data_IF_497504476697
#
_entry.id   IF_497504476697
#
_cell.length_a   1.000
_cell.length_b   1.000
_cell.length_c   1.000
_cell.angle_alpha   90.00
_cell.angle_beta   90.00
_cell.angle_gamma   90.00
#
_symmetry.space_group_name_H-M   'P 1'
#
loop_
_entity.id
_entity.type
_entity.pdbx_description
1 polymer ?
#
# COMPACT_ATOMS: atom_id res chain seq x y z
N UNK A 1 18.71 7.20 -4.46
CA UNK A 1 18.26 6.05 -4.02
C UNK A 1 17.18 5.36 -3.73
N UNK A 2 15.37 6.17 -4.53
CA UNK A 2 14.84 5.30 -5.01
C UNK A 2 14.58 5.17 -6.51
N UNK A 3 14.68 5.85 -7.09
CA UNK A 3 14.36 5.67 -8.73
C UNK A 3 15.62 5.32 -9.26
N UNK A 4 16.54 5.64 -9.16
CA UNK A 4 17.76 5.16 -9.99
C UNK A 4 18.89 4.08 -9.41
N UNK A 5 18.85 3.90 -7.98
CA UNK A 5 19.51 3.50 -7.36
C UNK A 5 20.27 2.04 -7.47
N UNK A 6 19.26 1.43 -7.94
CA UNK A 6 20.32 -0.14 -8.50
C UNK A 6 20.73 -0.07 -9.95
N UNK A 7 19.72 0.62 -10.68
CA UNK A 7 20.57 0.44 -12.21
C UNK A 7 21.79 1.53 -12.34
N UNK A 8 22.03 2.89 -11.70
CA UNK A 8 22.64 3.78 -11.73
C UNK A 8 24.00 3.25 -11.20
N UNK A 9 23.45 2.50 -9.45
CA UNK A 9 24.41 2.91 -8.86
C UNK A 9 25.12 1.46 -7.95
N UNK A 10 24.33 0.72 -8.34
CA UNK A 10 24.74 -0.82 -8.69
C UNK A 10 24.98 -1.04 -6.70
N UNK A 11 23.73 -0.51 -6.14
CA UNK A 11 23.31 -0.24 -4.76
C UNK A 11 22.06 -0.37 -4.72
N UNK A 12 21.89 -2.10 -3.46
CA UNK A 12 20.37 -2.02 -3.50
C UNK A 12 19.56 -1.71 -1.77
N UNK A 13 18.70 -1.47 -1.39
CA UNK A 13 18.10 -0.44 -0.75
C UNK A 13 16.62 -1.04 -0.24
N UNK A 14 16.87 -1.24 1.03
CA UNK A 14 15.39 -1.77 1.93
C UNK A 14 14.43 -0.61 2.42
N UNK A 15 14.40 0.85 1.61
CA UNK A 15 14.34 1.81 2.41
C UNK A 15 12.39 1.37 2.26
N UNK A 16 11.98 2.14 3.39
CA UNK A 16 10.45 2.25 3.87
C UNK A 16 9.91 3.63 4.29
N UNK A 17 9.19 3.99 3.07
CA UNK A 17 8.62 5.41 3.15
C UNK A 17 7.29 5.23 3.67
N UNK A 18 6.70 6.30 4.33
CA UNK A 18 5.44 6.56 4.66
C UNK A 18 4.60 7.21 4.29
N UNK A 19 4.11 7.89 3.11
CA UNK A 19 3.40 8.63 2.23
C UNK A 19 2.14 9.16 2.64
N UNK A 20 1.79 10.49 2.90
CA UNK A 20 0.24 10.68 2.94
C UNK A 20 -0.07 11.01 1.16
N UNK A 21 -1.27 10.43 0.64
CA UNK A 21 -1.42 10.22 -0.89
C UNK A 21 -2.39 11.77 -0.74
N UNK A 22 -2.43 11.81 -2.40
CA UNK A 22 -3.45 13.46 -2.28
C UNK A 22 -5.13 13.69 -2.36
N UNK A 23 -5.32 11.88 -2.60
CA UNK A 23 -6.62 11.93 -2.07
C UNK A 23 -7.10 11.77 -1.09
N UNK A 24 -6.16 11.80 0.10
CA UNK A 24 -7.21 11.65 1.98
C UNK A 24 -5.77 12.39 2.47
N UNK A 25 -6.25 14.16 2.94
CA UNK A 25 -5.38 14.26 3.85
C UNK A 25 -6.38 15.72 4.93
N UNK A 26 -5.24 16.03 5.47
CA UNK A 26 -5.81 17.31 6.56
C UNK A 26 -5.42 18.51 5.85
N UNK A 27 -4.80 18.33 4.95
CA UNK A 27 -4.25 19.72 4.15
C UNK A 27 -3.13 19.45 2.93
N UNK A 28 -2.47 20.62 2.84
CA UNK A 28 -1.79 20.39 1.55
C UNK A 28 -0.98 19.67 1.77
N UNK A 29 -0.20 20.12 3.16
CA UNK A 29 1.61 19.27 3.62
C UNK A 29 1.34 17.74 3.71
N UNK A 30 0.24 17.66 4.04
CA UNK A 30 -0.19 16.27 4.53
C UNK A 30 -1.06 15.55 3.25
N UNK A 31 -1.00 15.69 2.16
CA UNK A 31 -1.45 14.70 1.08
C UNK A 31 -1.23 15.17 -0.08
N UNK A 32 0.56 15.47 -0.19
CA UNK A 32 1.20 16.41 -1.23
C UNK A 32 1.90 15.13 -1.84
N UNK A 33 2.14 13.36 -1.13
CA UNK A 33 1.98 12.63 -2.51
C UNK A 33 1.27 11.82 -3.55
N UNK A 34 1.99 11.82 -4.74
CA UNK A 34 1.17 11.20 -5.76
C UNK A 34 1.39 9.99 -6.11
N UNK A 35 0.45 9.24 -5.66
CA UNK A 35 0.40 7.41 -6.53
C UNK A 35 1.16 7.55 -7.53
N UNK A 36 0.54 8.04 -8.60
CA UNK A 36 0.95 8.12 -10.24
C UNK A 36 2.62 8.35 -10.34
N UNK A 37 3.37 9.17 -9.76
CA UNK A 37 4.81 9.17 -9.66
C UNK A 37 5.27 7.80 -9.33
N UNK A 38 4.53 7.41 -8.58
CA UNK A 38 5.28 6.20 -7.55
C UNK A 38 5.04 4.66 -8.90
N UNK A 39 4.03 4.56 -9.13
CA UNK A 39 3.67 3.86 -10.15
C UNK A 39 4.30 3.66 -11.41
N UNK A 40 4.76 4.89 -11.86
CA UNK A 40 5.72 5.33 -12.78
C UNK A 40 6.89 4.22 -12.69
N UNK A 41 7.51 4.71 -10.93
CA UNK A 41 8.82 4.10 -10.89
C UNK A 41 8.67 2.67 -10.39
N UNK A 42 7.90 1.98 -10.49
CA UNK A 42 7.80 0.43 -10.32
C UNK A 42 8.09 0.14 -11.55
N UNK A 43 8.43 0.53 -12.98
CA UNK A 43 8.74 0.30 -14.19
C UNK A 43 9.82 -0.67 -13.61
N UNK A 44 10.48 -1.89 -14.21
CA UNK A 44 11.23 -2.90 -14.18
C UNK A 44 12.10 -3.40 -13.04
N UNK A 45 10.60 -3.37 -11.81
CA UNK A 45 10.44 -3.90 -10.38
C UNK A 45 11.57 -2.90 -9.58
N UNK A 46 12.02 -1.61 -10.02
CA UNK A 46 12.74 -1.23 -9.37
C UNK A 46 12.18 -0.48 -8.09
N UNK A 47 11.05 -0.32 -7.45
CA UNK A 47 10.83 -0.34 -6.10
C UNK A 47 9.19 -0.88 -6.24
N UNK A 48 8.65 -0.62 -4.62
CA UNK A 48 7.19 -1.76 -4.60
C UNK A 48 6.77 -0.22 -3.94
N UNK A 49 5.15 -0.52 -4.42
CA UNK A 49 3.96 0.52 -3.98
C UNK A 49 3.06 -0.57 -3.49
N UNK A 50 2.69 0.16 -2.02
CA UNK A 50 1.27 -0.42 -1.56
C UNK A 50 0.38 0.55 -0.82
N UNK A 51 -0.77 0.26 -0.77
CA UNK A 51 -1.72 1.42 0.14
C UNK A 51 -2.62 0.69 0.88
N UNK A 52 -1.78 -0.38 2.18
CA UNK A 52 -2.70 -1.23 2.88
C UNK A 52 -3.92 -0.02 3.74
N UNK A 53 -4.66 -1.19 3.67
CA UNK A 53 -6.07 -0.22 4.47
C UNK A 53 -6.54 -1.16 6.15
N UNK A 54 -5.53 -2.41 6.11
CA UNK A 54 -6.14 -3.31 7.07
C UNK A 54 -4.44 -3.22 8.04
N UNK A 55 -4.63 -2.96 9.22
CA UNK A 55 -3.12 -2.86 10.59
C UNK A 55 -2.90 -4.57 10.08
N UNK A 56 -3.53 -5.59 10.10
CA UNK A 56 -3.12 -6.81 9.40
C UNK A 56 -2.18 -6.51 8.03
N UNK A 57 -2.48 -6.10 6.97
CA UNK A 57 -2.00 -5.84 5.99
C UNK A 57 -0.82 -5.05 6.00
N UNK A 58 -0.89 -4.36 6.54
CA UNK A 58 0.20 -3.39 7.01
C UNK A 58 1.24 -3.69 7.85
N UNK A 59 1.33 -4.33 8.86
CA UNK A 59 1.95 -5.65 9.14
C UNK A 59 2.79 -6.48 8.43
N UNK A 60 1.87 -7.32 7.53
CA UNK A 60 2.65 -8.26 6.66
C UNK A 60 3.65 -7.78 5.63
N UNK A 61 3.02 -6.29 5.12
CA UNK A 61 3.85 -6.05 3.92
C UNK A 61 5.37 -5.36 4.69
N UNK A 62 5.62 -4.80 5.87
CA UNK A 62 6.33 -4.35 6.09
C UNK A 62 7.54 -5.97 6.72
N UNK A 63 6.85 -6.35 7.39
CA UNK A 63 7.17 -8.27 7.53
C UNK A 63 8.08 -8.36 5.94
N UNK A 64 6.82 -8.55 5.05
CA UNK A 64 7.88 -9.45 3.78
C UNK A 64 8.82 -8.03 3.26
N UNK A 65 9.21 -6.98 3.84
CA UNK A 65 10.13 -6.34 3.36
C UNK A 65 11.45 -6.53 3.93
N UNK A 66 11.31 -7.20 4.95
CA UNK A 66 12.39 -7.34 5.92
C UNK A 66 12.58 -9.04 5.22
N UNK A 67 11.91 -9.86 4.93
CA UNK A 67 11.69 -11.26 5.18
C UNK A 67 12.18 -11.87 3.40
N UNK A 68 12.26 -10.70 2.54
CA UNK A 68 12.79 -11.68 1.39
C UNK A 68 14.31 -11.37 0.75
N UNK A 69 14.45 -11.64 -0.14
CA UNK A 69 15.80 -12.04 -0.52
C UNK A 69 16.43 -11.17 -1.42
N UNK A 70 15.51 -10.16 -1.22
CA UNK A 70 16.52 -8.52 -2.38
C UNK A 70 15.34 -7.59 -1.41
N UNK A 71 16.40 -6.25 -1.93
CA UNK A 71 16.20 -5.20 -1.50
C UNK A 71 15.80 -3.94 -2.36
N UNK A 72 14.18 -4.04 -1.84
CA UNK A 72 13.34 -3.08 -2.84
C UNK A 72 12.85 -1.76 -2.50
N UNK A 73 13.08 -0.59 -2.71
CA UNK A 73 12.07 0.48 -1.69
C UNK A 73 10.73 0.26 -2.05
N UNK A 74 10.35 0.28 -0.56
CA UNK A 74 9.25 0.18 -0.60
C UNK A 74 8.27 1.21 0.14
N UNK A 75 7.27 1.92 -0.98
CA UNK A 75 6.67 3.00 -0.86
C UNK A 75 5.16 3.09 -0.04
N UNK A 76 4.82 2.80 0.89
CA UNK A 76 3.51 2.60 1.22
C UNK A 76 2.81 3.47 2.06
N UNK A 77 1.71 4.15 0.79
CA UNK A 77 0.44 5.23 0.93
C UNK A 77 -0.53 4.70 2.20
N UNK A 78 0.38 6.00 3.27
CA UNK A 78 -0.38 5.83 4.60
C UNK A 78 -1.65 6.86 5.14
N UNK A 79 -2.63 6.84 4.55
CA UNK A 79 -3.17 7.47 5.46
C UNK A 79 -3.95 7.87 6.59
N UNK A 80 -3.33 9.56 7.18
CA UNK A 80 -3.49 9.90 8.00
C UNK A 80 -4.58 9.34 9.32
N UNK A 81 -5.74 9.40 8.43
CA UNK A 81 -6.85 9.29 9.21
C UNK A 81 -6.92 7.77 9.67
N UNK A 82 -6.77 6.77 9.12
CA UNK A 82 -6.42 5.48 9.43
C UNK A 82 -5.91 5.50 10.07
N UNK A 83 -4.17 5.84 10.91
CA UNK A 83 -4.22 5.68 12.29
C UNK A 83 -4.64 5.81 13.25
N UNK A 84 -5.85 6.60 13.72
CA UNK A 84 -6.28 6.38 14.66
C UNK A 84 -7.94 6.15 14.46
N UNK A 85 -8.29 5.31 13.08
CA UNK A 85 -9.89 5.23 12.99
C UNK A 85 -10.22 4.00 13.91
N UNK A 86 -11.27 4.75 14.66
CA UNK A 86 -11.84 3.15 15.51
C UNK A 86 -12.04 1.62 14.95
N UNK A 87 -12.74 1.79 13.48
CA UNK A 87 -13.03 0.42 12.67
C UNK A 87 -11.82 0.06 12.14
N UNK A 88 -10.48 0.55 12.08
CA UNK A 88 -9.35 0.22 11.25
C UNK A 88 -8.38 -0.66 12.74
N UNK A 89 -9.20 -1.79 12.83
CA UNK A 89 -8.60 -2.98 13.45
C UNK A 89 -8.70 -4.19 12.84
N UNK A 90 -7.50 -4.52 13.44
CA UNK A 90 -7.63 -6.48 12.77
C UNK A 90 -7.25 -7.11 14.01
N UNK A 91 -7.34 -8.46 14.14
CA UNK A 91 -7.07 -9.42 15.06
C UNK A 91 -5.90 -9.80 15.22
N UNK A 92 -4.92 -10.28 16.20
CA UNK A 92 -3.98 -11.59 16.36
C UNK A 92 -3.94 -12.05 15.76
N UNK A 93 -5.34 -13.46 15.31
CA UNK A 93 -5.00 -14.28 14.30
C UNK A 93 -5.01 -13.73 12.72
N UNK A 94 -5.10 -12.68 12.35
CA UNK A 94 -5.03 -12.30 11.17
C UNK A 94 -3.28 -12.08 10.94
N UNK A 95 -2.45 -11.83 12.09
CA UNK A 95 -1.12 -11.23 12.18
C UNK A 95 0.12 -12.57 12.31
N UNK A 96 -0.86 -13.77 12.64
CA UNK A 96 -0.19 -14.89 13.07
C UNK A 96 0.32 -15.70 12.04
N UNK A 97 1.07 -16.90 12.48
CA UNK A 97 1.62 -17.63 11.60
C UNK A 97 0.63 -18.41 10.70
N UNK A 98 0.60 -18.72 9.16
CA UNK A 98 -0.23 -19.01 8.15
C UNK A 98 -1.10 -17.72 7.38
N UNK A 99 -0.89 -16.64 8.39
CA UNK A 99 -1.50 -15.22 7.33
C UNK A 99 -0.12 -14.66 6.75
N UNK A 100 -0.47 -14.48 5.62
CA UNK A 100 0.43 -13.19 4.32
C UNK A 100 -0.09 -12.08 4.21
N UNK A 101 1.05 -11.12 3.59
CA UNK A 101 0.46 -9.82 2.45
C UNK A 101 -0.79 -9.97 1.64
N UNK A 102 -1.93 -9.61 1.68
CA UNK A 102 -2.93 -10.02 0.65
C UNK A 102 -2.56 -8.79 -0.02
N UNK A 103 -2.20 -9.13 -1.78
CA UNK A 103 -2.22 -7.80 -2.93
C UNK A 103 -3.25 -7.15 -3.04
N UNK A 104 -4.34 -7.97 -2.82
CA UNK A 104 -5.76 -7.62 -3.22
C UNK A 104 -6.39 -7.65 -2.01
N UNK A 105 -6.87 -7.06 -1.34
CA UNK A 105 -8.19 -7.28 -0.09
C UNK A 105 -9.23 -7.26 -1.19
N UNK A 106 -10.35 -8.35 -0.69
CA UNK A 106 -11.24 -8.59 -1.09
C UNK A 106 -12.64 -7.65 -0.61
N UNK A 107 -13.61 -7.73 -1.22
CA UNK A 107 -14.88 -6.70 -0.69
C UNK A 107 -15.50 -7.93 -0.08
N UNK A 108 -16.06 -7.46 1.13
CA UNK A 108 -16.44 -8.81 2.02
C UNK A 108 -18.39 -8.52 2.15
N UNK A 109 -18.21 -7.10 1.30
CA UNK A 109 -19.71 -6.50 1.06
C UNK A 109 -20.42 -7.95 0.68
N UNK A 110 -21.79 -8.51 0.64
CA UNK A 110 -22.63 -9.28 0.19
C UNK A 110 -23.28 -8.61 -1.27
N UNK A 111 -23.01 -9.31 -2.19
CA UNK A 111 -23.35 -8.74 -3.69
C UNK A 111 -24.30 -8.78 -3.69
N UNK A 112 -25.06 -7.86 -4.21
CA UNK A 112 -26.51 -7.33 -4.79
C UNK A 112 -26.65 -6.87 -5.80
N UNK A 113 -26.63 -7.76 -6.80
CA UNK A 113 -27.06 -7.56 -8.22
C UNK A 113 -28.11 -6.40 -8.94
N UNK A 114 -29.11 -6.17 -7.89
CA UNK A 114 -30.15 -5.20 -8.15
C UNK A 114 -29.19 -3.70 -8.08
N UNK A 115 -27.81 -3.50 -7.17
CA UNK A 115 -27.67 -2.64 -6.66
C UNK A 115 -25.85 -2.20 -6.90
N UNK A 116 -25.80 -3.18 -7.75
CA UNK A 116 -24.34 -3.35 -8.29
C UNK A 116 -24.05 -2.46 -9.70
N UNK A 117 -24.09 -1.09 -9.35
CA UNK A 117 -23.26 0.16 -10.09
C UNK A 117 -21.65 -0.19 -9.86
N UNK A 118 -21.15 -0.36 -10.55
CA UNK A 118 -19.72 -0.74 -10.97
C UNK A 118 -19.30 0.97 -10.28
N UNK A 119 -19.03 1.39 -9.71
CA UNK A 119 -18.47 2.54 -9.17
C UNK A 119 -17.33 2.49 -9.63
N UNK A 120 -16.60 3.10 -10.83
CA UNK A 120 -15.31 3.26 -10.74
C UNK A 120 -14.87 4.50 -9.94
N UNK A 121 -14.78 3.98 -8.74
CA UNK A 121 -14.32 5.19 -7.59
C UNK A 121 -13.22 5.95 -7.53
N UNK A 122 -13.28 6.83 -8.08
CA UNK A 122 -11.94 7.93 -8.10
C UNK A 122 -11.76 8.47 -6.76
N UNK A 123 -13.13 8.45 -5.87
CA UNK A 123 -12.98 9.05 -4.87
C UNK A 123 -12.61 7.99 -3.50
N UNK A 124 -12.02 8.54 -2.25
CA UNK A 124 -11.38 7.81 -1.40
C UNK A 124 -11.86 6.45 -0.47
N UNK A 125 -12.24 5.42 -1.54
CA UNK A 125 -12.09 4.32 -1.34
C UNK A 125 -11.35 3.41 -2.19
N UNK A 126 -10.07 3.97 -2.23
CA UNK A 126 -9.20 2.56 -3.37
C UNK A 126 -9.00 1.58 -2.26
N UNK A 127 -9.66 0.86 -1.89
CA UNK A 127 -9.38 -0.87 -1.02
C UNK A 127 -8.57 -1.89 -1.90
N UNK A 128 -8.09 -0.86 -3.13
CA UNK A 128 -7.20 -2.21 -3.39
C UNK A 128 -6.05 -1.33 -3.55
N UNK A 129 -5.42 -2.45 -3.17
CA UNK A 129 -3.89 -2.52 -3.71
C UNK A 129 -3.34 -2.80 -4.71
N UNK A 130 -2.76 -2.03 -5.35
CA UNK A 130 -1.94 -2.29 -6.68
C UNK A 130 -0.59 -2.86 -6.00
N UNK A 131 -0.65 -3.80 -6.29
CA UNK A 131 1.25 -4.42 -6.29
C UNK A 131 1.29 -5.03 -7.39
N UNK A 132 1.91 -4.11 -8.72
CA UNK A 132 2.64 -4.69 -9.91
C UNK A 132 3.98 -4.95 -9.09
N UNK A 133 3.99 -6.34 -9.40
CA UNK A 133 5.24 -7.73 -9.34
C UNK A 133 6.09 -7.63 -8.18
#
# INVERSE_FOLDING_TARGET
FITSAEYKWRRSNGLVMLLPHGYEGQGPEHSSARIERFLEACANDNIQLANCTTPANYFHVLRRQVKRNFRKPLINMSPKSLLRHKLCVSTFKEMATGSDFHRLLWDDAEFRPEVTNIKLCSDNKINHILNFN
#
